data_IF_752165954032
#
_entry.id   IF_752165954032
#
_cell.length_a   1.000
_cell.length_b   1.000
_cell.length_c   1.000
_cell.angle_alpha   90.00
_cell.angle_beta   90.00
_cell.angle_gamma   90.00
#
_symmetry.space_group_name_H-M   'P 1'
#
loop_
_entity.id
_entity.type
_entity.pdbx_description
1 polymer ?
#
# COMPACT_ATOMS: atom_id res chain seq x y z
N UNK A 1 -0.57 -9.06 11.90
CA UNK A 1 0.13 -8.32 11.84
C UNK A 1 0.77 -7.69 10.47
N UNK A 2 1.83 -8.27 10.40
CA UNK A 2 2.34 -8.09 9.01
C UNK A 2 1.68 -7.69 7.53
N UNK A 3 0.33 -7.78 7.68
CA UNK A 3 -0.78 -7.82 6.15
C UNK A 3 -1.19 -5.99 6.57
N UNK A 4 -1.79 -6.14 8.22
CA UNK A 4 -1.81 -4.95 9.04
C UNK A 4 -1.05 -3.47 8.22
N UNK A 5 -0.12 -3.58 9.25
CA UNK A 5 1.14 -2.92 8.95
C UNK A 5 1.10 -2.32 7.28
N UNK A 6 1.34 -3.29 6.35
CA UNK A 6 1.42 -3.03 4.90
C UNK A 6 -0.04 -1.92 4.58
N UNK A 7 -1.30 -2.70 4.55
CA UNK A 7 -2.66 -1.48 4.89
C UNK A 7 -2.36 -0.25 5.59
N UNK A 8 -2.11 -0.20 6.72
CA UNK A 8 -1.89 0.79 7.32
C UNK A 8 -0.98 2.05 6.44
N UNK A 9 0.27 1.81 6.21
CA UNK A 9 1.35 2.60 5.04
C UNK A 9 0.20 3.08 3.89
N UNK A 10 -0.37 2.44 3.29
CA UNK A 10 -1.07 3.03 2.29
C UNK A 10 -2.34 3.59 3.10
N UNK A 11 -3.11 3.68 3.76
CA UNK A 11 -4.27 4.13 4.07
C UNK A 11 -3.67 5.50 4.78
N UNK A 12 -2.36 5.68 5.61
CA UNK A 12 -1.87 7.00 5.87
C UNK A 12 -1.35 7.54 4.81
N UNK A 13 -0.82 6.89 3.64
CA UNK A 13 -0.56 7.72 2.29
C UNK A 13 -0.87 9.04 2.02
N UNK A 14 -2.40 7.60 1.89
CA UNK A 14 -3.64 8.53 0.89
C UNK A 14 -4.43 9.53 1.83
N UNK A 15 -4.45 9.48 2.75
CA UNK A 15 -5.02 10.26 3.63
C UNK A 15 -4.39 11.45 4.41
N UNK A 16 -2.71 11.57 3.96
CA UNK A 16 -1.89 12.68 4.64
C UNK A 16 -1.79 13.54 3.89
N UNK A 17 -2.84 14.01 2.95
CA UNK A 17 -3.56 15.45 2.78
C UNK A 17 -5.12 15.38 3.08
N UNK A 18 -5.72 16.94 3.57
CA UNK A 18 -7.08 17.07 3.46
C UNK A 18 -7.83 17.04 2.65
N UNK A 19 -7.16 17.42 1.39
CA UNK A 19 -7.79 17.64 -0.06
C UNK A 19 -8.64 16.51 -0.48
N UNK A 20 -9.98 16.24 -0.55
CA UNK A 20 -10.54 15.09 -0.98
C UNK A 20 -10.54 14.34 -2.46
N UNK A 21 -10.21 15.51 -3.16
CA UNK A 21 -9.92 15.41 -4.48
C UNK A 21 -8.56 14.65 -5.00
N UNK A 22 -7.48 15.52 -3.91
CA UNK A 22 -6.04 14.11 -4.18
C UNK A 22 -6.33 13.36 -3.35
N UNK A 23 -7.29 13.14 -2.12
CA UNK A 23 -6.98 11.75 -1.78
C UNK A 23 -7.87 10.69 -2.74
N UNK A 24 -8.94 11.26 -3.31
CA UNK A 24 -9.06 10.15 -4.52
C UNK A 24 -8.56 10.11 -5.76
N UNK A 25 -7.73 10.93 -5.90
CA UNK A 25 -6.39 10.88 -6.89
C UNK A 25 -5.57 9.72 -6.39
N UNK A 26 -5.16 9.62 -5.39
CA UNK A 26 -4.18 9.10 -4.78
C UNK A 26 -4.66 7.23 -4.99
N UNK A 27 -5.70 7.18 -4.30
CA UNK A 27 -6.43 5.85 -4.43
C UNK A 27 -6.59 5.32 -5.53
N UNK A 28 -7.07 6.25 -6.84
CA UNK A 28 -6.74 5.44 -8.32
C UNK A 28 -5.23 5.40 -8.68
N UNK A 29 -4.29 5.99 -8.39
CA UNK A 29 -3.36 5.46 -8.51
C UNK A 29 -2.80 4.71 -8.09
N UNK A 30 -3.38 4.99 -6.85
CA UNK A 30 -2.67 2.67 -6.20
C UNK A 30 -3.89 1.79 -6.49
N UNK A 31 -4.81 1.76 -7.31
CA UNK A 31 -5.51 0.74 -7.63
C UNK A 31 -4.78 0.63 -9.04
N UNK A 32 -4.13 1.17 -9.80
CA UNK A 32 -3.45 1.15 -11.08
C UNK A 32 -2.27 0.32 -10.19
N UNK A 33 -1.69 0.68 -9.65
CA UNK A 33 -0.49 0.42 -9.12
C UNK A 33 -0.36 -1.16 -8.54
N UNK A 34 -1.25 -1.53 -7.68
CA UNK A 34 -1.82 -2.73 -7.66
C UNK A 34 -2.30 -4.28 -8.32
N UNK A 35 -2.34 -3.19 -9.49
CA UNK A 35 -2.93 -4.41 -10.66
C UNK A 35 -1.59 -4.51 -11.54
N UNK A 36 -1.12 -3.44 -11.49
CA UNK A 36 0.27 -3.64 -12.20
C UNK A 36 1.35 -4.82 -11.36
N UNK A 37 1.27 -4.56 -10.21
CA UNK A 37 2.35 -5.59 -9.02
C UNK A 37 1.73 -6.46 -8.68
N UNK A 38 0.19 -6.78 -8.82
CA UNK A 38 -0.22 -8.02 -8.46
C UNK A 38 0.39 -9.27 -9.80
N UNK A 39 0.95 -9.34 -10.47
CA UNK A 39 1.45 -9.51 -11.23
C UNK A 39 2.50 -10.40 -10.99
N UNK A 40 3.68 -9.60 -10.32
CA UNK A 40 4.76 -9.62 -9.49
C UNK A 40 4.93 -11.08 -8.94
N UNK A 41 5.54 -12.03 -9.12
CA UNK A 41 5.46 -13.73 -8.86
C UNK A 41 6.97 -13.58 -7.61
N UNK A 42 7.50 -12.45 -7.55
CA UNK A 42 8.64 -12.11 -6.44
C UNK A 42 8.64 -11.57 -5.51
N UNK A 43 9.20 -11.21 -4.48
CA UNK A 43 9.50 -10.47 -3.53
C UNK A 43 10.04 -9.16 -4.26
N UNK A 44 11.20 -9.30 -4.58
CA UNK A 44 11.76 -8.36 -5.31
C UNK A 44 11.39 -7.36 -6.72
N UNK A 45 10.55 -8.09 -7.62
CA UNK A 45 9.70 -7.60 -8.18
C UNK A 45 8.53 -6.48 -8.20
N UNK A 46 8.31 -7.00 -6.65
CA UNK A 46 7.22 -6.12 -5.78
C UNK A 46 7.79 -5.37 -5.22
N UNK A 47 9.06 -5.21 -4.49
CA UNK A 47 9.55 -3.75 -3.97
C UNK A 47 10.25 -3.26 -4.96
N UNK A 48 10.85 -3.69 -6.48
CA UNK A 48 11.35 -2.91 -7.02
C UNK A 48 10.09 -1.75 -7.95
N UNK A 49 8.62 -2.01 -7.50
CA UNK A 49 7.64 -1.60 -7.93
C UNK A 49 7.55 -0.35 -6.92
N UNK A 50 7.14 -0.76 -5.09
CA UNK A 50 7.30 -0.02 -4.26
C UNK A 50 8.53 1.07 -3.94
N UNK A 51 9.69 0.95 -4.26
CA UNK A 51 10.76 1.60 -4.39
C UNK A 51 11.12 2.78 -5.46
N UNK A 52 10.18 2.39 -6.56
CA UNK A 52 10.49 3.12 -7.85
C UNK A 52 8.93 4.75 -7.48
N UNK A 53 10.11 5.41 -7.29
CA UNK A 53 9.35 6.90 -6.50
C UNK A 53 9.05 7.71 -7.91
N UNK A 54 9.08 6.87 -9.28
CA UNK A 54 8.46 8.11 -10.76
C UNK A 54 7.00 7.53 -10.10
N UNK A 55 6.56 6.24 -10.14
CA UNK A 55 5.03 6.03 -10.11
C UNK A 55 4.47 6.87 -8.86
N UNK A 56 4.50 6.48 -7.74
CA UNK A 56 3.98 7.29 -6.52
C UNK A 56 5.03 8.47 -5.71
N UNK A 57 5.63 9.29 -6.48
CA UNK A 57 6.22 10.18 -5.26
C UNK A 57 6.01 10.41 -3.99
N UNK A 58 7.36 10.26 -3.22
CA UNK A 58 6.92 10.37 -1.77
C UNK A 58 6.16 8.94 -1.06
N UNK A 59 5.67 7.84 -1.82
CA UNK A 59 4.92 6.55 -1.26
C UNK A 59 5.95 5.51 -0.72
N UNK A 60 7.09 5.93 -1.29
CA UNK A 60 8.45 5.18 -1.21
C UNK A 60 9.21 5.22 0.22
N UNK A 61 9.36 6.50 0.65
CA UNK A 61 9.70 7.10 1.87
C UNK A 61 8.70 6.69 3.01
N UNK A 62 7.44 6.76 2.85
CA UNK A 62 6.36 6.58 3.89
C UNK A 62 6.69 4.90 3.66
N UNK A 63 6.32 4.07 2.96
CA UNK A 63 6.90 2.84 3.17
C UNK A 63 8.37 1.90 3.83
N UNK A 64 9.25 3.15 3.19
CA UNK A 64 9.99 2.53 4.49
C UNK A 64 10.20 2.83 5.85
N UNK A 65 9.62 3.72 6.17
CA UNK A 65 9.46 4.38 7.63
C UNK A 65 8.59 3.00 8.72
N UNK A 66 7.82 2.84 8.19
CA UNK A 66 6.94 1.80 8.20
C UNK A 66 7.30 0.13 8.34
N UNK A 67 7.73 0.05 6.84
CA UNK A 67 8.68 -0.92 6.64
C UNK A 67 9.16 -1.91 7.66
N UNK A 68 10.49 -1.42 7.96
CA UNK A 68 11.32 -1.64 8.84
C UNK A 68 10.97 -2.03 10.35
N UNK A 69 9.78 -1.49 10.53
CA UNK A 69 9.61 -1.70 11.70
C UNK A 69 8.93 -3.10 11.85
N UNK A 70 7.91 -3.86 10.65
CA UNK A 70 7.10 -4.51 10.16
C UNK A 70 8.29 -5.79 9.80
N UNK A 71 9.59 -5.60 8.93
CA UNK A 71 10.01 -6.06 8.83
C UNK A 71 11.13 -7.31 9.95
N UNK A 72 11.40 -6.57 11.51
CA UNK A 72 12.01 -6.90 12.04
C UNK A 72 10.82 -8.09 13.01
N UNK A 73 9.54 -8.14 12.86
CA UNK A 73 8.46 -8.70 13.28
C UNK A 73 8.44 -10.44 12.44
N UNK A 74 8.93 -9.65 11.36
CA UNK A 74 8.90 -11.05 10.32
C UNK A 74 9.97 -11.93 9.98
N UNK A 75 10.82 -11.47 10.05
CA UNK A 75 12.23 -12.02 10.04
C UNK A 75 11.93 -13.78 9.62
N UNK A 76 11.34 -14.37 9.82
CA UNK A 76 11.24 -15.79 9.66
C UNK A 76 10.25 -16.33 8.54
N UNK A 77 9.77 -15.17 7.94
CA UNK A 77 8.75 -15.20 7.00
C UNK A 77 10.00 -15.88 5.60
N UNK A 78 9.48 -16.55 4.46
CA UNK A 78 9.84 -16.61 3.23
C UNK A 78 9.50 -15.58 2.35
N UNK A 79 10.10 -15.02 1.48
CA UNK A 79 9.87 -14.08 0.68
C UNK A 79 8.43 -14.36 -0.35
N UNK A 80 8.18 -15.24 -0.36
CA UNK A 80 6.45 -15.42 -0.86
C UNK A 80 5.59 -15.63 -0.09
N UNK A 81 5.61 -15.73 1.26
CA UNK A 81 4.68 -15.03 2.05
C UNK A 81 4.79 -13.64 2.43
N UNK A 82 5.99 -12.95 2.44
CA UNK A 82 6.22 -11.94 2.76
C UNK A 82 5.61 -11.40 1.40
N UNK A 83 5.41 -11.29 0.17
CA UNK A 83 5.16 -11.00 -1.05
C UNK A 83 3.30 -11.31 -1.05
N UNK A 84 3.03 -12.48 -0.48
CA UNK A 84 1.60 -12.60 -0.62
C UNK A 84 1.22 -11.47 1.09
N UNK A 85 1.49 -11.34 2.01
CA UNK A 85 1.12 -10.49 2.93
C UNK A 85 1.12 -8.87 2.64
N UNK A 86 2.19 -8.60 2.13
CA UNK A 86 2.13 -7.09 1.52
C UNK A 86 1.19 -6.89 0.19
N UNK A 87 1.14 -7.44 -0.51
CA UNK A 87 -0.15 -7.57 -1.54
C UNK A 87 -1.70 -7.91 -0.79
N UNK A 88 -1.75 -8.56 0.67
CA UNK A 88 -2.85 -9.25 1.53
C UNK A 88 -2.97 -7.15 2.11
N UNK A 89 -1.64 -6.63 2.09
CA UNK A 89 -2.26 -5.34 2.91
C UNK A 89 -2.42 -4.19 2.03
N UNK A 90 -2.08 -4.33 0.42
CA UNK A 90 -2.59 -3.56 -0.69
C UNK A 90 -3.77 -3.38 -0.95
N UNK A 91 -4.04 -4.93 -0.78
CA UNK A 91 -5.66 -4.98 -1.09
C UNK A 91 -6.54 -4.43 -0.40
N UNK A 92 -6.45 -5.41 1.45
CA UNK A 92 -7.36 -4.68 2.42
C UNK A 92 -7.41 -3.05 2.34
N UNK A 93 -5.99 -2.31 2.01
CA UNK A 93 -6.37 -0.50 2.51
C UNK A 93 -7.08 -0.07 1.14
N UNK A 94 -6.97 -0.21 -0.42
CA UNK A 94 -7.66 -0.21 -1.07
C UNK A 94 -9.47 -0.35 -0.59
N UNK A 95 -9.90 -1.63 -0.48
CA UNK A 95 -11.22 -1.84 -0.02
C UNK A 95 -11.84 -0.35 1.07
N UNK A 96 -10.89 -0.59 1.76
CA UNK A 96 -11.56 0.22 3.06
C UNK A 96 -11.31 1.40 2.75
N UNK A 97 -10.36 2.05 1.57
CA UNK A 97 -10.16 3.61 1.30
C UNK A 97 -11.63 3.67 0.21
N UNK A 98 -11.97 3.05 -0.32
CA UNK A 98 -13.17 2.84 -1.25
C UNK A 98 -14.77 2.83 -0.18
N UNK A 99 -14.80 1.91 1.17
CA UNK A 99 -16.06 1.66 1.69
C UNK A 99 -16.00 3.48 2.59
N UNK A 100 -14.49 3.82 2.78
CA UNK A 100 -14.69 5.77 3.41
C UNK A 100 -14.95 6.38 2.50
N UNK A 101 -14.60 6.44 1.32
CA UNK A 101 -15.11 8.00 0.22
C UNK A 101 -16.37 6.95 -0.22
N UNK A 102 -16.72 6.32 0.00
CA UNK A 102 -18.29 5.93 -0.27
C UNK A 102 -19.59 6.62 0.90
N UNK A 103 -18.80 6.40 2.43
CA UNK A 103 -19.47 7.06 3.00
C UNK A 103 -19.32 8.58 3.22
N UNK A 104 -18.49 8.90 3.28
CA UNK A 104 -18.41 10.53 2.88
C UNK A 104 -18.94 11.09 1.57
N UNK A 105 -19.74 10.66 0.70
CA UNK A 105 -20.53 10.92 -0.22
C UNK A 105 -22.17 11.28 0.47
N UNK A 106 -22.26 10.52 1.61
CA UNK A 106 -23.68 10.72 1.98
C UNK A 106 -24.07 11.80 3.13
N UNK A 107 -22.97 12.60 3.24
CA UNK A 107 -22.76 13.64 4.56
C UNK A 107 -23.08 14.65 4.30
#
# INVERSE_FOLDING_TARGET
>A
MYCNDHRDVVVKFVKSTTDIDERKRRLETFKRFYDTVKLCRTLSCLESWIYDDETMPGFSQRYALDHEAAEQLTHILRDDDKRKLIMCGFKNAIESLEIGFKGEVIK
#
